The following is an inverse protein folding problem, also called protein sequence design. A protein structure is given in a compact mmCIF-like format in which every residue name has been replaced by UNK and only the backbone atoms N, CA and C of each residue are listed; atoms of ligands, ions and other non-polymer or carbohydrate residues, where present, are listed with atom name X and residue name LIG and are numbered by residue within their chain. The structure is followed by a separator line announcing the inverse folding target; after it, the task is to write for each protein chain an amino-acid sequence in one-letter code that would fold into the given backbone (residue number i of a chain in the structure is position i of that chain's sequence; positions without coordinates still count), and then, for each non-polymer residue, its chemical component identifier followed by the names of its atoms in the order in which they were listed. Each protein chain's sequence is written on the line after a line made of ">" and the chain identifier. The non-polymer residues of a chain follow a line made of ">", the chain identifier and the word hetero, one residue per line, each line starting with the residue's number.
data_IF_711942001997
#
_entry.id   IF_711942001997
#
_cell.length_a   1.000
_cell.length_b   1.000
_cell.length_c   1.000
_cell.angle_alpha   90.00
_cell.angle_beta   90.00
_cell.angle_gamma   90.00
#
_symmetry.space_group_name_H-M   'P 1'
#
loop_
_entity.id
_entity.type
_entity.pdbx_description
1 polymer ?
#
# COMPACT_ATOMS: atom_id res chain seq x y z
N UNK A 1 -18.95 -21.67 0.99
CA UNK A 1 -17.53 -21.70 1.39
C UNK A 1 -17.60 -21.45 2.94
N UNK A 2 -16.53 -22.14 3.61
CA UNK A 2 -16.45 -22.47 5.31
C UNK A 2 -16.03 -20.99 5.65
N UNK A 3 -16.51 -20.07 6.38
CA UNK A 3 -15.84 -18.73 6.47
C UNK A 3 -15.10 -19.51 8.05
N UNK A 4 -13.86 -18.83 8.19
CA UNK A 4 -12.69 -19.33 9.32
C UNK A 4 -12.89 -18.05 10.23
N UNK A 5 -12.91 -18.15 11.44
CA UNK A 5 -12.97 -17.43 12.46
C UNK A 5 -11.81 -16.80 13.10
N UNK A 6 -11.39 -15.62 13.27
CA UNK A 6 -9.89 -14.74 13.30
C UNK A 6 -9.50 -14.41 12.02
N UNK A 7 -8.01 -14.22 12.11
CA UNK A 7 -7.18 -13.83 11.10
C UNK A 7 -7.28 -12.03 10.82
N UNK A 8 -7.11 -11.60 9.99
CA UNK A 8 -6.51 -10.14 9.16
C UNK A 8 -7.32 -9.98 7.66
N UNK A 9 -7.88 -8.80 7.86
CA UNK A 9 -8.51 -8.59 6.52
C UNK A 9 -6.99 -7.66 6.00
N UNK A 10 -6.53 -7.75 5.03
CA UNK A 10 -5.13 -7.49 4.27
C UNK A 10 -4.94 -6.77 3.21
N UNK A 11 -4.22 -5.68 2.71
CA UNK A 11 -4.36 -4.98 1.21
C UNK A 11 -2.62 -4.82 1.33
N UNK A 12 -2.11 -5.49 0.08
CA UNK A 12 -1.02 -4.87 -0.08
C UNK A 12 -1.42 -4.20 -1.36
N UNK A 13 -0.06 -3.23 -1.46
CA UNK A 13 -0.08 -2.34 -2.42
C UNK A 13 1.42 -1.59 -2.91
N UNK A 14 1.12 -1.88 -4.15
CA UNK A 14 2.89 -1.18 -4.96
C UNK A 14 2.12 0.08 -5.78
N UNK A 15 3.34 1.02 -5.32
CA UNK A 15 2.58 2.59 -6.13
C UNK A 15 4.18 3.10 -6.44
N UNK A 16 4.13 3.72 -7.67
CA UNK A 16 5.65 4.19 -7.96
C UNK A 16 5.28 5.97 -7.98
N UNK A 17 6.67 6.34 -8.50
CA UNK A 17 7.21 7.60 -8.49
C UNK A 17 6.95 8.23 -9.95
N UNK A 18 6.26 8.57 -10.73
CA UNK A 18 6.69 8.26 -12.06
C UNK A 18 6.76 10.37 -12.09
N UNK A 19 7.55 10.60 -13.22
CA UNK A 19 8.28 11.91 -12.97
C UNK A 19 8.09 12.00 -14.54
N UNK A 20 7.87 13.44 -15.20
CA UNK A 20 7.75 14.44 -16.27
C UNK A 20 8.92 15.59 -16.49
N UNK A 21 10.00 15.37 -16.73
CA UNK A 21 10.25 16.93 -17.01
C UNK A 21 9.92 17.91 -17.90
N UNK A 22 10.62 19.12 -18.07
CA UNK A 22 10.07 20.45 -18.92
C UNK A 22 10.19 20.38 -19.81
N UNK A 23 11.45 18.80 -20.19
CA UNK A 23 11.60 18.66 -22.41
C UNK A 23 11.15 17.10 -22.68
N UNK A 24 9.78 16.74 -21.82
CA UNK A 24 8.81 15.81 -21.86
C UNK A 24 9.58 14.29 -21.92
N UNK A 25 10.33 14.14 -21.28
CA UNK A 25 10.77 13.18 -20.42
C UNK A 25 10.18 12.56 -19.46
N UNK A 26 10.25 11.32 -19.21
CA UNK A 26 9.24 10.53 -18.42
C UNK A 26 10.33 9.23 -17.96
N UNK A 27 10.42 9.17 -16.46
CA UNK A 27 10.98 8.26 -15.41
C UNK A 27 9.84 7.90 -14.64
N UNK A 28 10.95 7.18 -13.41
CA UNK A 28 10.40 6.28 -12.68
C UNK A 28 11.36 6.78 -11.48
N UNK A 29 11.02 7.66 -10.32
CA UNK A 29 12.22 7.73 -9.34
C UNK A 29 12.60 6.69 -8.44
N UNK A 30 11.17 6.10 -7.99
CA UNK A 30 11.02 5.40 -6.85
C UNK A 30 9.76 3.99 -6.95
N UNK A 31 10.14 3.59 -6.88
CA UNK A 31 9.06 2.07 -6.53
C UNK A 31 8.92 1.69 -5.20
N UNK A 32 7.75 1.65 -4.49
CA UNK A 32 7.36 1.21 -3.38
C UNK A 32 6.53 -0.03 -2.59
N UNK A 33 7.08 -0.77 -1.94
CA UNK A 33 6.15 -1.96 -1.94
C UNK A 33 5.46 -1.97 -0.20
N UNK A 34 4.33 -1.95 0.01
CA UNK A 34 3.63 -1.61 0.93
C UNK A 34 2.50 -2.14 1.35
N UNK A 35 1.94 -2.57 2.74
CA UNK A 35 1.07 -3.06 3.38
C UNK A 35 0.21 -2.52 4.44
N UNK A 36 -1.10 -3.08 4.39
CA UNK A 36 -1.80 -2.30 5.72
C UNK A 36 -2.74 -3.40 5.84
N UNK A 37 -3.24 -3.98 7.37
CA UNK A 37 -3.45 -5.04 7.85
C UNK A 37 -4.51 -4.78 8.77
N UNK A 38 -5.61 -4.91 9.20
CA UNK A 38 -6.51 -4.98 10.74
C UNK A 38 -6.73 -6.63 11.36
N UNK A 39 -6.73 -6.76 12.62
CA UNK A 39 -7.47 -8.30 12.75
C UNK A 39 -8.82 -8.28 12.30
N UNK A 40 -9.22 -9.46 12.00
CA UNK A 40 -10.86 -9.40 11.56
C UNK A 40 -11.29 -10.86 12.80
N UNK A 41 -12.69 -10.58 12.95
CA UNK A 41 -12.86 -11.62 14.02
C UNK A 41 -13.21 -12.94 12.98
N UNK A 42 -14.11 -12.85 11.83
CA UNK A 42 -14.19 -13.87 10.83
C UNK A 42 -13.50 -13.94 9.70
N UNK A 43 -13.64 -14.68 8.71
CA UNK A 43 -13.29 -14.37 6.99
C UNK A 43 -14.94 -14.04 6.82
N UNK A 44 -15.06 -12.45 6.07
CA UNK A 44 -16.56 -11.98 5.85
C UNK A 44 -15.73 -11.34 4.81
N UNK A 45 -16.49 -11.50 3.60
CA UNK A 45 -16.53 -10.66 2.20
C UNK A 45 -16.99 -9.15 2.14
N UNK A 46 -18.35 -8.96 3.07
CA UNK A 46 -18.70 -7.57 2.72
C UNK A 46 -17.84 -6.98 3.62
N UNK A 47 -18.13 -7.36 5.09
CA UNK A 47 -17.06 -6.99 6.19
C UNK A 47 -15.80 -6.30 5.56
N UNK A 48 -14.92 -7.24 4.77
CA UNK A 48 -13.98 -7.13 4.11
C UNK A 48 -14.17 -5.63 3.09
N UNK A 49 -14.94 -5.94 1.98
CA UNK A 49 -15.25 -4.85 1.08
C UNK A 49 -15.69 -3.53 2.07
N UNK A 50 -16.32 -3.53 3.32
CA UNK A 50 -16.40 -2.10 3.60
C UNK A 50 -15.11 -1.48 4.71
N UNK A 51 -14.58 -2.80 4.88
CA UNK A 51 -12.87 -2.39 5.43
C UNK A 51 -11.94 -1.77 4.81
N UNK A 52 -11.59 -2.41 2.87
CA UNK A 52 -11.04 -1.75 2.31
C UNK A 52 -11.41 -0.26 1.67
N UNK A 53 -12.59 0.01 1.53
CA UNK A 53 -13.25 1.61 1.36
C UNK A 53 -13.12 2.37 2.52
N UNK A 54 -13.21 1.99 3.30
CA UNK A 54 -13.54 3.00 4.94
C UNK A 54 -12.33 2.98 5.68
N UNK A 55 -10.73 1.99 5.21
CA UNK A 55 -10.00 2.20 6.57
C UNK A 55 -8.58 1.95 5.63
N UNK A 56 -9.01 0.89 4.90
CA UNK A 56 -7.38 0.43 4.01
C UNK A 56 -7.23 1.53 2.89
N UNK A 57 -8.35 1.56 2.18
CA UNK A 57 -7.88 3.02 1.25
C UNK A 57 -7.67 4.77 2.05
N UNK A 58 -8.14 4.82 2.93
CA UNK A 58 -7.64 6.38 3.21
C UNK A 58 -6.39 5.97 3.78
N UNK A 59 -5.53 5.14 4.41
CA UNK A 59 -4.96 5.09 5.00
C UNK A 59 -3.94 4.85 3.93
N UNK A 60 -4.02 3.52 2.97
CA UNK A 60 -2.61 3.91 1.70
C UNK A 60 -3.18 5.35 1.16
N UNK A 61 -4.43 5.95 0.97
CA UNK A 61 -3.68 7.43 0.62
C UNK A 61 -2.51 8.16 1.53
N UNK A 62 -3.18 8.00 2.74
CA UNK A 62 -1.86 8.88 3.86
C UNK A 62 -0.94 8.46 3.29
N UNK A 63 -0.31 7.43 3.24
CA UNK A 63 1.05 6.58 3.61
C UNK A 63 1.59 7.09 2.62
N UNK A 64 0.84 7.11 0.73
CA UNK A 64 1.30 7.58 -0.25
C UNK A 64 1.73 9.04 -0.38
N UNK A 65 0.43 9.76 0.60
CA UNK A 65 0.99 11.34 0.69
C UNK A 65 2.42 11.54 1.54
N UNK A 66 2.35 10.79 2.77
CA UNK A 66 3.40 11.42 3.45
C UNK A 66 4.72 10.65 2.76
N UNK A 67 4.77 9.69 2.31
CA UNK A 67 5.91 9.19 1.49
C UNK A 67 6.70 9.82 0.14
N UNK A 68 5.46 10.30 -0.37
CA UNK A 68 5.71 10.56 -1.80
C UNK A 68 5.50 11.98 -2.08
N UNK A 69 4.81 12.85 -1.30
CA UNK A 69 4.68 14.46 -1.78
C UNK A 69 5.75 15.14 -0.61
N UNK A 70 6.06 14.83 0.06
CA UNK A 70 7.17 15.28 0.96
C UNK A 70 8.46 15.01 -0.46
N UNK A 71 8.71 14.49 -1.02
CA UNK A 71 9.92 14.39 -1.79
C UNK A 71 9.55 14.97 -3.32
N UNK A 72 8.47 14.73 -3.96
CA UNK A 72 8.08 15.56 -5.15
C UNK A 72 7.89 16.48 -4.88
N UNK A 73 7.46 17.46 -4.00
CA UNK A 73 7.28 18.97 -3.70
C UNK A 73 8.49 19.56 -3.46
N UNK A 74 9.50 19.02 -3.02
CA UNK A 74 10.94 19.49 -2.92
C UNK A 74 12.04 19.15 -4.19
N UNK A 75 11.55 19.29 -5.40
CA UNK A 75 12.20 19.10 -6.09
C UNK A 75 12.49 19.73 -6.94
N UNK A 76 14.13 20.35 -7.27
CA UNK A 76 14.45 21.44 -7.53
C UNK A 76 14.81 21.69 -9.30
N UNK A 77 14.62 20.06 -9.86
CA UNK A 77 14.64 20.03 -11.06
C UNK A 77 13.62 20.35 -12.07
N UNK A 78 12.49 20.64 -11.68
CA UNK A 78 11.59 21.59 -12.33
C UNK A 78 10.42 20.17 -13.11
N UNK A 79 10.74 18.89 -12.51
CA UNK A 79 9.90 17.62 -12.83
C UNK A 79 8.78 17.82 -12.10
N UNK A 80 7.68 17.35 -13.11
CA UNK A 80 6.21 16.79 -12.66
C UNK A 80 5.91 15.53 -11.76
N UNK A 81 5.67 15.57 -11.52
CA UNK A 81 5.19 14.35 -10.71
C UNK A 81 3.75 13.56 -10.50
N UNK A 82 3.31 12.76 -11.54
CA UNK A 82 1.80 12.28 -11.12
C UNK A 82 1.61 11.93 -9.94
N UNK A 83 0.57 12.40 -9.39
CA UNK A 83 0.14 12.19 -8.23
C UNK A 83 -0.85 10.99 -8.29
N UNK A 84 -0.36 9.73 -7.53
CA UNK A 84 -1.44 9.02 -7.30
C UNK A 84 -1.38 7.35 -8.28
N UNK A 85 0.20 6.93 -8.64
CA UNK A 85 0.33 5.44 -9.62
C UNK A 85 0.21 4.24 -8.83
N UNK A 86 -0.83 3.94 -8.57
CA UNK A 86 -1.42 2.39 -7.53
C UNK A 86 -1.32 1.44 -8.69
N UNK A 87 -0.33 0.36 -8.98
CA UNK A 87 -0.16 -0.31 -9.78
C UNK A 87 -0.47 -2.17 -9.51
N UNK A 88 0.08 -2.05 -8.24
CA UNK A 88 -0.72 -3.53 -8.35
C UNK A 88 -1.58 -4.06 -6.57
N UNK A 89 -2.71 -4.31 -6.30
CA UNK A 89 -3.31 -4.29 -5.54
C UNK A 89 -3.56 -6.13 -4.93
N UNK A 90 -3.64 -6.33 -3.70
CA UNK A 90 -3.39 -7.32 -3.32
C UNK A 90 -4.34 -7.19 -2.43
N UNK A 91 -5.89 -7.58 -2.37
CA UNK A 91 -6.89 -7.77 -0.94
C UNK A 91 -7.27 -9.05 -1.25
N UNK A 92 -7.09 -9.32 0.36
CA UNK A 92 -7.43 -10.74 0.71
C UNK A 92 -7.46 -10.79 2.28
N UNK A 93 -8.22 -12.10 2.86
CA UNK A 93 -8.43 -12.33 4.12
C UNK A 93 -6.90 -13.53 4.27
N UNK A 94 -6.09 -13.32 5.60
CA UNK A 94 -5.22 -13.97 6.14
C UNK A 94 -5.40 -14.62 7.43
N UNK A 95 -5.23 -15.83 7.10
CA UNK A 95 -5.49 -16.91 8.97
C UNK A 95 -4.06 -16.08 9.45
N UNK A 96 -3.16 -15.78 8.88
CA UNK A 96 -1.70 -15.43 9.29
C UNK A 96 -1.41 -14.28 8.38
N UNK A 97 -0.44 -13.36 9.15
CA UNK A 97 0.14 -12.24 8.15
C UNK A 97 0.76 -12.76 7.26
N UNK A 98 1.40 -12.32 6.50
CA UNK A 98 2.81 -12.40 4.96
C UNK A 98 3.49 -11.99 6.17
N UNK A 99 4.73 -12.28 6.12
CA UNK A 99 5.89 -11.88 6.92
C UNK A 99 7.07 -11.26 6.23
N UNK A 100 8.23 -10.57 6.45
CA UNK A 100 9.36 -10.02 5.52
C UNK A 100 10.44 -11.65 5.16
N UNK A 101 10.66 -11.57 4.12
CA UNK A 101 11.31 -12.96 3.64
C UNK A 101 12.96 -12.70 3.53
N UNK A 102 13.35 -11.66 3.46
CA UNK A 102 14.82 -11.05 3.29
C UNK A 102 14.90 -9.85 4.12
N UNK A 103 16.15 -10.10 4.19
CA UNK A 103 16.60 -8.87 5.34
C UNK A 103 16.91 -8.64 6.55
N UNK A 104 16.77 -7.27 7.58
CA UNK A 104 17.02 -7.27 9.10
C UNK A 104 15.51 -7.70 9.59
N UNK A 105 14.56 -7.49 8.50
CA UNK A 105 13.30 -7.86 9.56
C UNK A 105 12.46 -8.87 9.31
N UNK A 106 13.19 -9.91 8.95
CA UNK A 106 12.87 -11.48 8.38
C UNK A 106 12.33 -11.97 9.84
N UNK A 107 10.69 -12.41 8.99
CA UNK A 107 9.97 -13.30 9.90
C UNK A 107 8.71 -12.31 10.76
N UNK A 108 8.91 -11.17 10.73
CA UNK A 108 8.23 -10.01 11.36
C UNK A 108 6.93 -9.82 10.12
N UNK A 109 5.39 -9.22 10.80
CA UNK A 109 4.73 -8.73 9.50
C UNK A 109 5.15 -8.01 8.51
N UNK A 110 4.50 -8.36 7.53
CA UNK A 110 4.60 -6.69 6.34
C UNK A 110 3.78 -6.25 6.48
N UNK A 111 3.71 -5.01 6.64
CA UNK A 111 3.12 -4.05 6.04
C UNK A 111 2.53 -3.40 7.98
N UNK A 112 1.90 -2.47 7.58
CA UNK A 112 1.59 -1.31 8.89
C UNK A 112 -0.22 -2.01 9.31
N UNK A 113 -0.26 -1.78 10.93
CA UNK A 113 -1.74 -2.62 11.22
C UNK A 113 -2.16 -0.77 11.59
N UNK A 114 -3.29 -1.21 10.90
CA UNK A 114 -4.63 0.61 10.85
C UNK A 114 -5.76 0.76 11.94
#
# INVERSE_FOLDING_TARGET
>A
MSHKNGGYFYYRYTYMCPWTDTAGQSGIDNTYHSAVYTPARKQDHTAQTVWFNNTAMPAVKADIEKNFYGDADRNRQGRTHERYNQQQEQFMWCSKLPTHTTGGMVGLPFGKQV
#
